data_IF_393236341493
#
_entry.id   IF_393236341493
#
_cell.length_a   1.000
_cell.length_b   1.000
_cell.length_c   1.000
_cell.angle_alpha   90.00
_cell.angle_beta   90.00
_cell.angle_gamma   90.00
#
_symmetry.space_group_name_H-M   'P 1'
#
loop_
_entity.id
_entity.type
_entity.pdbx_description
1 polymer ?
#
# COMPACT_ATOMS: atom_id res chain seq x y z
N UNK A 1 8.33 -5.84 -1.54
CA UNK A 1 8.19 -6.79 -0.01
C UNK A 1 9.83 -6.62 -0.14
N UNK A 2 10.55 -6.23 0.95
CA UNK A 2 11.52 -6.40 1.54
C UNK A 2 11.98 -8.04 1.56
N UNK A 3 13.09 -8.76 0.85
CA UNK A 3 13.26 -9.84 1.30
C UNK A 3 13.61 -10.37 2.63
N UNK A 4 13.04 -11.08 3.20
CA UNK A 4 13.24 -11.46 5.01
C UNK A 4 14.67 -11.85 4.55
N UNK A 5 15.66 -11.76 5.87
CA UNK A 5 16.50 -12.05 6.52
C UNK A 5 16.97 -13.33 6.64
N UNK A 6 18.26 -13.40 6.78
CA UNK A 6 18.37 -15.35 7.15
C UNK A 6 17.85 -15.30 8.29
N UNK A 7 18.20 -14.89 9.44
CA UNK A 7 17.48 -14.59 10.81
C UNK A 7 15.67 -14.94 11.25
N UNK A 8 15.49 -14.23 9.85
CA UNK A 8 14.07 -14.06 10.21
C UNK A 8 13.59 -15.14 9.54
N UNK A 9 13.72 -15.92 8.32
CA UNK A 9 13.73 -17.12 7.60
C UNK A 9 13.92 -18.57 9.31
N UNK A 10 15.08 -18.34 9.67
CA UNK A 10 15.29 -19.22 10.88
C UNK A 10 14.42 -19.46 11.96
N UNK A 11 13.77 -18.32 12.46
CA UNK A 11 12.69 -17.98 13.38
C UNK A 11 11.90 -18.69 12.69
N UNK A 12 11.31 -17.88 12.04
CA UNK A 12 9.87 -18.55 10.99
C UNK A 12 9.79 -20.11 10.81
N UNK A 13 10.94 -20.53 10.74
CA UNK A 13 11.14 -22.09 10.43
C UNK A 13 10.92 -22.85 11.77
N UNK A 14 11.90 -21.84 13.05
CA UNK A 14 11.26 -22.90 14.31
C UNK A 14 9.87 -23.05 14.59
N UNK A 15 9.20 -21.52 14.60
CA UNK A 15 7.95 -21.56 14.95
C UNK A 15 6.91 -22.66 13.98
N UNK A 16 7.36 -22.45 12.71
CA UNK A 16 6.58 -23.60 11.41
C UNK A 16 6.77 -25.22 12.20
N UNK A 17 8.50 -25.61 12.71
CA UNK A 17 7.96 -26.51 13.45
C UNK A 17 7.25 -27.21 14.58
N UNK A 18 7.23 -25.47 15.25
CA UNK A 18 6.74 -26.10 16.81
C UNK A 18 5.23 -25.70 16.53
N UNK A 19 4.40 -25.36 15.89
CA UNK A 19 2.81 -24.60 15.71
C UNK A 19 2.35 -25.65 14.96
N UNK A 20 3.43 -26.00 13.58
CA UNK A 20 2.58 -25.95 12.71
C UNK A 20 2.46 -25.28 11.49
N UNK A 21 3.06 -24.62 10.25
CA UNK A 21 1.93 -24.15 9.68
C UNK A 21 1.27 -24.63 8.39
N UNK A 22 -0.06 -24.88 8.21
CA UNK A 22 -0.92 -25.83 7.28
C UNK A 22 -0.94 -25.27 5.93
N UNK A 23 -1.02 -23.79 6.26
CA UNK A 23 -1.38 -23.37 4.84
C UNK A 23 -0.27 -22.36 4.37
N UNK A 24 -0.60 -21.69 3.16
CA UNK A 24 0.41 -20.94 2.79
C UNK A 24 -0.32 -19.38 3.20
N UNK A 25 -1.49 -19.23 3.39
CA UNK A 25 -2.13 -18.05 4.41
C UNK A 25 -1.19 -18.14 5.68
N UNK A 26 -0.78 -19.20 6.22
CA UNK A 26 -0.31 -19.09 7.68
C UNK A 26 1.36 -18.80 7.45
N UNK A 27 1.69 -19.62 6.39
CA UNK A 27 3.57 -18.71 5.50
C UNK A 27 3.57 -17.03 5.43
N UNK A 28 2.27 -16.97 4.57
CA UNK A 28 2.85 -15.33 4.38
C UNK A 28 2.32 -14.22 5.84
N UNK A 29 1.67 -14.74 6.53
CA UNK A 29 0.74 -13.99 7.59
C UNK A 29 1.77 -13.83 8.52
N UNK A 30 2.64 -14.91 9.40
CA UNK A 30 4.11 -14.99 10.24
C UNK A 30 4.80 -13.91 9.65
N UNK A 31 5.47 -13.81 8.51
CA UNK A 31 6.38 -12.76 7.91
C UNK A 31 5.73 -11.42 8.59
N UNK A 32 4.96 -11.11 9.24
CA UNK A 32 4.13 -9.94 9.23
C UNK A 32 4.30 -9.79 10.23
N UNK A 33 4.50 -10.86 11.52
CA UNK A 33 4.59 -11.02 13.00
C UNK A 33 5.84 -11.38 13.39
N UNK A 34 6.72 -11.82 12.27
CA UNK A 34 7.81 -12.31 12.48
C UNK A 34 8.86 -12.11 14.12
N UNK A 35 9.33 -9.85 13.96
CA UNK A 35 9.20 -9.27 14.90
C UNK A 35 8.82 -9.68 16.55
N UNK A 36 7.87 -10.69 16.57
CA UNK A 36 6.99 -11.14 17.74
C UNK A 36 7.59 -12.28 18.57
N UNK A 37 9.19 -12.75 17.94
CA UNK A 37 9.66 -14.08 18.20
C UNK A 37 10.79 -13.92 17.38
N UNK A 38 11.65 -14.61 19.02
CA UNK A 38 13.34 -14.50 18.74
C UNK A 38 13.61 -15.69 18.91
N UNK A 39 15.04 -15.86 18.44
CA UNK A 39 15.88 -17.22 18.36
C UNK A 39 17.15 -16.60 18.92
N UNK A 40 17.73 -16.96 19.47
CA UNK A 40 18.72 -16.34 20.36
C UNK A 40 19.71 -17.61 20.19
N UNK A 41 20.92 -17.56 19.27
CA UNK A 41 21.90 -18.51 19.58
C UNK A 41 23.15 -18.56 20.15
N UNK A 42 23.51 -17.44 20.38
CA UNK A 42 24.78 -17.07 21.90
C UNK A 42 23.42 -17.24 22.92
N UNK A 43 23.77 -18.66 23.36
CA UNK A 43 23.09 -18.59 24.85
C UNK A 43 24.53 -19.25 25.86
N UNK A 44 25.49 -18.67 25.48
CA UNK A 44 26.44 -19.51 26.35
C UNK A 44 26.67 -19.19 27.97
N UNK A 45 25.46 -17.88 28.23
CA UNK A 45 25.42 -17.57 29.60
C UNK A 45 24.01 -17.43 29.56
N UNK A 46 23.00 -16.82 30.91
CA UNK A 46 21.86 -16.54 31.05
C UNK A 46 22.00 -15.00 31.08
N UNK A 47 23.40 -14.26 31.04
CA UNK A 47 23.17 -12.71 30.65
C UNK A 47 23.23 -12.13 29.46
N UNK A 48 24.24 -13.24 28.43
CA UNK A 48 24.23 -12.89 27.29
C UNK A 48 22.34 -13.44 26.48
N UNK A 49 21.81 -14.17 26.78
CA UNK A 49 20.17 -14.47 26.72
C UNK A 49 19.25 -13.10 26.99
N UNK A 50 19.64 -13.09 28.69
CA UNK A 50 18.99 -11.82 29.06
C UNK A 50 19.17 -10.74 28.17
N UNK A 51 20.33 -10.06 27.99
CA UNK A 51 21.14 -9.05 27.24
C UNK A 51 20.45 -8.80 25.62
N UNK A 52 20.07 -10.20 25.11
CA UNK A 52 19.17 -10.49 23.24
C UNK A 52 17.88 -10.43 23.55
N UNK A 53 17.35 -11.15 24.72
CA UNK A 53 16.51 -10.66 24.98
C UNK A 53 15.71 -8.94 25.39
N UNK A 54 16.51 -8.36 25.68
CA UNK A 54 15.80 -7.24 26.33
C UNK A 54 16.11 -6.58 24.74
N UNK A 55 17.02 -6.65 24.53
CA UNK A 55 17.26 -5.88 23.35
C UNK A 55 15.98 -6.32 22.23
N UNK A 56 15.87 -7.38 21.67
CA UNK A 56 14.41 -7.75 20.92
C UNK A 56 13.62 -7.27 21.34
N UNK A 57 13.02 -7.28 22.76
CA UNK A 57 11.61 -6.71 23.41
C UNK A 57 11.61 -5.00 23.89
N UNK A 58 12.96 -4.11 23.97
CA UNK A 58 13.24 -2.60 23.38
C UNK A 58 13.78 -2.18 22.32
N UNK A 59 14.06 -2.86 21.65
CA UNK A 59 14.40 -2.16 20.16
C UNK A 59 15.84 -1.16 20.51
N UNK A 60 16.53 -1.86 21.36
CA UNK A 60 17.83 -1.07 21.45
C UNK A 60 18.04 -0.77 23.00
N UNK A 61 19.20 -0.13 23.84
CA UNK A 61 19.39 0.63 25.34
C UNK A 61 20.61 0.90 24.84
N UNK A 62 21.09 2.37 25.37
CA UNK A 62 22.48 2.60 25.88
C UNK A 62 23.28 1.75 26.23
N UNK A 63 24.93 2.15 26.48
CA UNK A 63 25.48 2.08 27.60
C UNK A 63 25.54 2.57 29.33
N UNK A 64 24.71 3.36 28.98
CA UNK A 64 24.37 3.49 30.43
C UNK A 64 23.75 2.81 31.05
N UNK A 65 22.41 2.80 30.43
CA UNK A 65 20.92 1.81 30.54
C UNK A 65 21.64 0.61 30.79
N UNK A 66 22.27 0.39 29.88
CA UNK A 66 22.40 -1.36 30.05
C UNK A 66 23.92 -1.42 31.35
N UNK A 67 24.40 -1.00 31.66
CA UNK A 67 25.06 -0.95 32.87
C UNK A 67 23.89 -1.22 34.30
N UNK A 68 23.02 -0.41 34.17
CA UNK A 68 21.29 -0.39 35.36
C UNK A 68 20.81 -1.84 35.11
N UNK A 69 21.04 -2.77 33.97
CA UNK A 69 20.29 -3.86 33.73
C UNK A 69 20.74 -5.10 34.36
N UNK A 70 20.34 -5.99 34.96
CA UNK A 70 20.18 -7.30 35.54
C UNK A 70 19.24 -7.96 34.36
N UNK A 71 20.39 -8.81 33.22
CA UNK A 71 19.86 -9.23 32.42
C UNK A 71 19.69 -10.70 33.05
N UNK A 72 20.60 -11.28 33.80
CA UNK A 72 20.14 -12.64 34.31
C UNK A 72 18.49 -12.68 34.84
N UNK A 73 17.89 -11.67 35.67
CA UNK A 73 17.04 -11.49 36.01
C UNK A 73 15.70 -11.00 34.96
N UNK A 74 16.30 -10.34 34.01
CA UNK A 74 15.43 -9.91 32.80
C UNK A 74 15.16 -11.80 32.17
N UNK A 75 15.96 -12.43 31.69
CA UNK A 75 15.95 -13.91 31.34
C UNK A 75 15.40 -14.53 31.97
N UNK A 76 14.97 -14.69 33.27
CA UNK A 76 14.48 -15.77 34.00
C UNK A 76 13.08 -15.51 34.55
N UNK A 77 13.17 -13.83 34.41
CA UNK A 77 11.71 -12.98 34.48
C UNK A 77 10.90 -13.94 33.09
N UNK A 78 11.34 -14.02 31.85
CA UNK A 78 11.31 -14.05 30.31
C UNK A 78 10.92 -15.08 30.27
N UNK A 79 11.40 -16.33 31.17
CA UNK A 79 11.14 -17.50 31.02
C UNK A 79 9.46 -18.61 31.50
N UNK A 80 9.63 -17.60 32.59
CA UNK A 80 8.56 -17.21 33.41
C UNK A 80 7.20 -17.10 32.76
N UNK A 81 7.48 -15.92 31.90
CA UNK A 81 5.92 -15.63 31.40
C UNK A 81 5.57 -16.42 30.04
N UNK A 82 6.59 -16.11 29.35
CA UNK A 82 6.74 -16.38 28.03
C UNK A 82 6.71 -18.19 27.67
N UNK A 83 6.37 -18.22 25.93
CA UNK A 83 6.40 -19.67 25.77
C UNK A 83 8.36 -19.41 25.34
N UNK A 84 8.65 -20.00 26.05
CA UNK A 84 10.02 -20.47 25.66
C UNK A 84 10.65 -22.20 25.62
N UNK A 85 11.44 -22.62 24.66
CA UNK A 85 11.85 -23.58 23.83
C UNK A 85 13.33 -23.25 23.92
N UNK A 86 13.77 -24.16 24.25
CA UNK A 86 15.46 -24.58 24.52
C UNK A 86 15.62 -25.43 23.72
N UNK A 87 16.91 -25.33 22.70
CA UNK A 87 16.73 -26.35 21.82
C UNK A 87 18.99 -26.36 21.96
N UNK A 88 19.50 -27.31 21.47
CA UNK A 88 20.61 -27.79 21.36
C UNK A 88 21.55 -26.57 20.46
N UNK A 89 20.87 -25.73 19.49
CA UNK A 89 21.33 -24.58 18.98
C UNK A 89 20.85 -23.27 18.95
N UNK A 90 19.95 -22.80 20.13
CA UNK A 90 19.44 -22.01 20.87
C UNK A 90 18.25 -22.03 21.52
N UNK A 91 17.29 -20.85 21.94
CA UNK A 91 16.78 -20.45 22.33
C UNK A 91 15.79 -19.71 21.82
N UNK A 92 14.43 -20.01 21.91
CA UNK A 92 13.41 -19.59 20.78
C UNK A 92 12.25 -19.26 21.88
N UNK A 93 11.72 -18.11 21.78
CA UNK A 93 10.82 -17.46 22.77
C UNK A 93 9.72 -16.55 21.84
N UNK A 94 8.58 -16.91 22.17
CA UNK A 94 7.14 -16.56 20.99
C UNK A 94 6.81 -15.08 21.92
N UNK A 95 7.33 -14.53 22.98
CA UNK A 95 6.83 -13.15 23.79
C UNK A 95 5.60 -12.84 23.57
N UNK A 96 4.13 -13.92 23.27
CA UNK A 96 3.17 -14.05 23.56
C UNK A 96 2.23 -13.76 22.25
N UNK A 97 3.17 -14.29 21.44
CA UNK A 97 2.74 -14.18 19.89
C UNK A 97 1.46 -14.65 19.41
N UNK A 98 0.80 -13.41 18.74
CA UNK A 98 -0.19 -14.21 18.06
C UNK A 98 -0.21 -13.50 16.51
N UNK A 99 -0.29 -14.27 15.89
CA UNK A 99 -0.53 -14.83 14.14
C UNK A 99 -1.06 -13.50 14.07
N UNK A 100 -0.54 -12.97 13.31
CA UNK A 100 -1.51 -11.58 12.41
C UNK A 100 -2.20 -11.91 11.70
N UNK A 101 -3.42 -11.07 11.26
CA UNK A 101 -4.27 -11.73 10.05
C UNK A 101 -4.22 -10.68 9.38
N UNK A 102 -3.00 -10.51 8.31
CA UNK A 102 -2.98 -9.36 7.46
C UNK A 102 -3.50 -10.26 6.11
N UNK A 103 -3.52 -11.27 5.66
CA UNK A 103 -3.82 -11.86 4.47
C UNK A 103 -4.75 -13.22 4.54
N UNK A 104 -6.10 -12.51 3.79
CA UNK A 104 -7.05 -13.29 4.73
C UNK A 104 -7.49 -14.39 3.99
N UNK A 105 -6.11 -14.87 3.40
CA UNK A 105 -6.31 -16.01 1.97
C UNK A 105 -6.69 -16.17 0.22
N UNK A 106 -7.31 -14.52 0.53
CA UNK A 106 -7.21 -13.97 -1.07
C UNK A 106 -6.76 -12.77 -1.31
N UNK A 107 -6.82 -11.61 -0.59
CA UNK A 107 -6.58 -10.21 -0.73
C UNK A 107 -5.80 -9.94 0.35
N UNK A 108 -5.29 -9.21 0.79
CA UNK A 108 -4.34 -7.90 1.84
C UNK A 108 -5.19 -7.02 2.02
N UNK A 109 -5.15 -6.23 3.24
CA UNK A 109 -6.36 -5.03 3.50
C UNK A 109 -6.01 -3.78 2.55
N UNK A 110 -7.04 -3.00 2.39
CA UNK A 110 -6.77 -1.79 1.87
C UNK A 110 -5.36 -1.12 2.07
N UNK A 111 -5.52 -0.94 3.03
CA UNK A 111 -4.25 -0.38 3.95
C UNK A 111 -3.11 -0.62 3.48
N UNK A 112 -2.96 -1.83 2.94
CA UNK A 112 -1.48 -2.38 2.98
C UNK A 112 -1.15 -1.95 1.12
N UNK A 113 -1.92 -1.65 0.22
CA UNK A 113 -1.91 -1.08 -0.73
C UNK A 113 -1.94 0.56 -0.92
N UNK A 114 -2.10 1.05 0.23
CA UNK A 114 -2.49 2.38 0.25
C UNK A 114 -1.76 4.02 -0.40
N UNK A 115 -0.56 3.68 -0.19
CA UNK A 115 0.73 4.40 -0.96
C UNK A 115 0.79 4.41 -2.61
N UNK A 116 0.47 3.02 -3.28
CA UNK A 116 0.48 2.87 -4.34
C UNK A 116 -0.58 3.02 -5.64
N UNK A 117 -1.88 2.42 -5.08
CA UNK A 117 -2.93 2.52 -5.38
C UNK A 117 -3.32 3.60 -6.39
N UNK A 118 -4.47 3.77 -6.69
CA UNK A 118 -5.14 4.54 -7.94
C UNK A 118 -6.63 4.46 -7.56
N UNK A 119 -6.85 2.81 -7.89
CA UNK A 119 -8.33 2.64 -7.57
C UNK A 119 -7.92 1.12 -7.49
N UNK A 120 -9.12 0.67 -7.11
CA UNK A 120 -9.28 -1.24 -6.69
C UNK A 120 -10.59 -1.20 -7.54
N UNK A 121 -10.59 -2.13 -8.47
CA UNK A 121 -11.91 -2.62 -8.93
C UNK A 121 -12.29 -3.87 -8.60
N UNK A 122 -13.42 -4.49 -8.48
CA UNK A 122 -14.08 -5.79 -8.23
C UNK A 122 -14.41 -6.05 -9.43
N UNK A 123 -14.00 -7.45 -9.75
CA UNK A 123 -13.82 -7.84 -11.21
C UNK A 123 -14.60 -9.48 -11.12
N UNK A 124 -15.61 -9.85 -11.48
CA UNK A 124 -16.17 -11.02 -12.05
C UNK A 124 -16.05 -11.83 -13.42
N UNK A 125 -15.53 -13.04 -13.04
CA UNK A 125 -15.56 -14.10 -14.13
C UNK A 125 -17.20 -14.91 -13.82
N UNK A 126 -17.19 -15.73 -15.30
CA UNK A 126 -18.61 -16.48 -15.63
C UNK A 126 -18.66 -17.13 -14.29
N UNK A 127 -17.81 -17.74 -13.71
CA UNK A 127 -18.63 -18.66 -12.54
C UNK A 127 -18.74 -17.56 -11.28
N UNK A 128 -18.50 -16.26 -11.12
CA UNK A 128 -19.33 -15.09 -10.32
C UNK A 128 -18.80 -15.07 -9.40
N UNK A 129 -17.54 -15.85 -9.00
CA UNK A 129 -16.62 -15.15 -7.53
C UNK A 129 -15.58 -13.68 -8.00
N UNK A 130 -16.08 -12.93 -6.95
CA UNK A 130 -15.69 -11.58 -7.29
C UNK A 130 -14.22 -11.70 -6.80
N UNK A 131 -13.06 -11.01 -7.31
CA UNK A 131 -11.65 -10.81 -7.43
C UNK A 131 -11.62 -9.44 -7.54
N UNK A 132 -10.61 -9.04 -6.50
CA UNK A 132 -9.97 -7.71 -6.53
C UNK A 132 -8.56 -6.96 -6.94
N UNK A 133 -8.91 -6.44 -7.79
CA UNK A 133 -7.85 -5.67 -8.34
C UNK A 133 -7.78 -4.44 -8.12
N UNK A 134 -5.73 -4.32 -7.54
CA UNK A 134 -5.66 -2.57 -6.98
C UNK A 134 -4.54 -2.35 -8.01
N UNK A 135 -5.00 -1.27 -9.02
CA UNK A 135 -3.89 -0.85 -10.01
C UNK A 135 -3.62 0.34 -9.59
N UNK A 136 -2.41 0.51 -9.94
CA UNK A 136 -1.68 0.28 -11.17
C UNK A 136 -1.08 -1.22 -10.99
N UNK A 137 -1.26 -2.23 -11.54
CA UNK A 137 -0.38 -3.39 -11.21
C UNK A 137 0.02 -3.51 -12.75
N UNK A 138 1.53 -4.44 -12.19
CA UNK A 138 2.47 -4.90 -13.45
C UNK A 138 2.33 -5.81 -13.43
N UNK A 139 2.71 -5.95 -15.48
CA UNK A 139 2.11 -7.63 -15.78
C UNK A 139 2.22 -8.43 -15.34
N UNK A 140 3.17 -9.12 -14.53
CA UNK A 140 3.40 -10.37 -14.03
C UNK A 140 2.26 -10.72 -13.04
N UNK A 141 1.91 -9.17 -12.34
CA UNK A 141 0.45 -9.73 -11.56
C UNK A 141 -0.54 -9.43 -11.79
N UNK A 142 -0.87 -8.56 -13.30
CA UNK A 142 -2.27 -9.01 -13.99
C UNK A 142 -1.98 -10.54 -14.82
N UNK A 143 -0.87 -11.18 -14.95
CA UNK A 143 -1.44 -12.34 -15.56
C UNK A 143 -1.27 -13.19 -14.38
N UNK A 144 -1.10 -13.13 -13.34
CA UNK A 144 -1.16 -14.01 -11.87
C UNK A 144 -2.97 -13.78 -11.46
N UNK A 145 -3.43 -12.78 -11.86
CA UNK A 145 -4.80 -12.34 -11.65
C UNK A 145 -5.23 -13.26 -12.81
N UNK A 146 -5.26 -13.20 -13.44
CA UNK A 146 -5.90 -13.96 -15.11
C UNK A 146 -5.93 -15.54 -14.91
N UNK A 147 -4.61 -15.34 -14.55
CA UNK A 147 -4.76 -17.62 -13.61
C UNK A 147 -5.74 -17.89 -12.37
N UNK A 148 -5.89 -16.45 -11.83
CA UNK A 148 -7.04 -16.59 -10.52
C UNK A 148 -8.51 -16.69 -11.08
N UNK A 149 -8.59 -15.79 -11.49
CA UNK A 149 -9.99 -15.50 -12.08
C UNK A 149 -10.15 -16.86 -13.40
N UNK A 150 -9.63 -17.60 -13.54
CA UNK A 150 -9.10 -18.32 -14.78
C UNK A 150 -10.07 -18.19 -15.91
N UNK A 151 -9.53 -17.11 -16.77
CA UNK A 151 -9.56 -16.72 -17.66
C UNK A 151 -8.32 -16.22 -18.87
N UNK A 152 -8.28 -16.33 -19.67
CA UNK A 152 -6.97 -15.57 -21.07
C UNK A 152 -7.02 -14.28 -20.66
N UNK A 153 -8.14 -13.81 -21.03
CA UNK A 153 -8.47 -12.31 -21.19
C UNK A 153 -9.29 -11.40 -20.45
N UNK A 154 -9.18 -10.57 -19.79
CA UNK A 154 -9.96 -9.14 -18.86
C UNK A 154 -11.06 -9.14 -19.40
N UNK A 155 -11.89 -9.31 -20.90
CA UNK A 155 -12.85 -8.97 -21.50
C UNK A 155 -14.01 -10.11 -21.33
N UNK A 156 -13.54 -11.33 -20.83
CA UNK A 156 -14.25 -12.10 -20.39
C UNK A 156 -14.76 -12.20 -18.82
N UNK A 157 -14.73 -11.30 -18.38
CA UNK A 157 -14.78 -10.84 -17.16
C UNK A 157 -15.72 -9.68 -17.20
N UNK A 158 -16.12 -9.36 -16.12
CA UNK A 158 -17.13 -8.16 -15.75
C UNK A 158 -16.64 -7.52 -14.52
N UNK A 159 -16.31 -6.37 -14.61
CA UNK A 159 -16.16 -5.27 -13.52
C UNK A 159 -17.89 -4.93 -13.05
N UNK A 160 -17.32 -4.84 -11.70
CA UNK A 160 -18.77 -4.61 -10.94
C UNK A 160 -18.73 -3.41 -10.19
N UNK A 161 -17.81 -3.17 -9.67
CA UNK A 161 -17.45 -2.05 -8.95
C UNK A 161 -16.03 -1.48 -8.91
N UNK A 162 -16.06 -0.13 -8.95
CA UNK A 162 -14.81 0.69 -8.80
C UNK A 162 -15.21 1.63 -7.76
N UNK A 163 -13.83 1.14 -6.84
CA UNK A 163 -13.75 2.02 -5.53
C UNK A 163 -12.22 2.59 -5.63
N UNK A 164 -12.50 4.03 -5.47
CA UNK A 164 -11.63 5.17 -5.75
C UNK A 164 -10.52 5.45 -4.46
N UNK A 165 -9.20 5.11 -4.74
CA UNK A 165 -8.06 5.27 -3.88
C UNK A 165 -7.55 7.02 -3.34
N UNK A 166 -7.28 7.13 -4.86
CA UNK A 166 -6.51 8.53 -4.82
C UNK A 166 -7.06 9.77 -5.99
N UNK A 167 -8.19 9.37 -6.24
CA UNK A 167 -9.03 9.92 -7.42
C UNK A 167 -10.00 10.80 -6.82
N UNK A 168 -9.97 12.39 -7.24
CA UNK A 168 -10.82 13.13 -7.05
C UNK A 168 -12.60 13.05 -7.06
N UNK A 169 -13.32 13.21 -6.21
CA UNK A 169 -14.56 12.82 -5.78
C UNK A 169 -15.33 12.98 -7.36
N UNK A 170 -14.79 14.56 -7.83
CA UNK A 170 -15.55 14.94 -9.00
C UNK A 170 -15.18 14.20 -10.13
N UNK A 171 -14.19 13.58 -10.88
CA UNK A 171 -13.07 12.38 -11.27
C UNK A 171 -13.94 11.21 -11.44
N UNK A 172 -14.77 10.35 -10.86
CA UNK A 172 -15.57 9.71 -10.86
C UNK A 172 -16.01 9.26 -11.56
N UNK A 173 -17.60 10.29 -11.39
CA UNK A 173 -19.12 10.13 -12.49
C UNK A 173 -18.25 10.25 -14.16
N UNK A 174 -17.29 11.10 -14.37
CA UNK A 174 -16.68 11.28 -15.45
C UNK A 174 -15.84 9.75 -15.99
N UNK A 175 -15.03 8.90 -14.91
CA UNK A 175 -14.61 7.45 -15.39
C UNK A 175 -16.03 6.81 -15.20
N UNK A 176 -17.18 6.80 -14.24
CA UNK A 176 -17.96 5.88 -14.66
C UNK A 176 -19.16 6.24 -15.87
N UNK A 177 -19.17 7.43 -17.06
CA UNK A 177 -19.42 7.41 -17.63
C UNK A 177 -18.78 6.78 -19.14
N UNK A 178 -17.45 6.37 -19.41
CA UNK A 178 -16.65 6.17 -20.05
C UNK A 178 -17.31 4.82 -20.67
N UNK A 179 -17.08 4.76 -21.91
CA UNK A 179 -17.90 3.63 -22.57
C UNK A 179 -17.35 2.08 -22.64
N UNK A 180 -15.65 2.23 -22.14
CA UNK A 180 -15.01 0.92 -22.22
C UNK A 180 -14.52 1.32 -20.74
N UNK A 181 -15.31 1.30 -19.91
CA UNK A 181 -14.83 1.27 -18.65
C UNK A 181 -14.85 -0.18 -17.80
N UNK A 182 -14.72 -1.15 -18.71
CA UNK A 182 -14.97 -2.54 -18.67
C UNK A 182 -13.31 -3.05 -19.00
N UNK A 183 -12.98 -1.86 -19.78
CA UNK A 183 -11.21 -2.46 -20.35
C UNK A 183 -10.35 -2.43 -19.21
N UNK A 184 -10.04 -3.50 -18.23
CA UNK A 184 -9.18 -3.48 -16.98
C UNK A 184 -8.00 -2.99 -17.60
N UNK A 185 -7.41 -3.49 -18.55
CA UNK A 185 -5.67 -3.21 -19.13
C UNK A 185 -6.08 -1.70 -19.19
N UNK A 186 -6.80 -1.18 -19.92
CA UNK A 186 -6.72 0.63 -20.59
C UNK A 186 -6.71 1.33 -19.01
N UNK A 187 -7.72 0.84 -18.10
CA UNK A 187 -7.78 1.25 -16.43
C UNK A 187 -6.46 1.60 -16.28
N UNK A 188 -5.66 0.46 -16.02
CA UNK A 188 -4.38 0.00 -15.44
C UNK A 188 -3.27 0.93 -16.23
N UNK A 189 -3.29 1.03 -17.52
CA UNK A 189 -2.55 1.83 -18.24
C UNK A 189 -2.59 3.61 -17.77
N UNK A 190 -3.87 3.83 -18.03
CA UNK A 190 -4.30 5.04 -17.29
C UNK A 190 -3.44 5.23 -15.62
N UNK A 191 -3.92 4.34 -14.58
CA UNK A 191 -3.11 4.43 -12.88
C UNK A 191 -1.75 4.16 -13.37
N UNK A 192 -1.30 3.59 -14.10
CA UNK A 192 0.05 3.43 -14.62
C UNK A 192 0.55 4.96 -15.05
N UNK A 193 -0.06 6.03 -15.22
CA UNK A 193 0.10 7.45 -15.91
C UNK A 193 -0.29 8.03 -14.55
N UNK A 194 -1.08 7.86 -13.56
CA UNK A 194 -1.46 9.20 -12.90
C UNK A 194 -0.73 8.66 -11.23
N UNK A 195 -0.03 7.53 -11.75
CA UNK A 195 0.31 7.03 -10.49
C UNK A 195 1.35 7.78 -9.10
N UNK A 196 1.52 8.87 -9.89
CA UNK A 196 2.78 9.63 -9.65
C UNK A 196 2.78 11.19 -9.64
N UNK A 197 1.04 11.58 -9.87
CA UNK A 197 0.65 12.82 -9.56
C UNK A 197 0.42 13.08 -8.41
N UNK A 198 0.29 14.71 -7.52
CA UNK A 198 0.19 14.81 -6.35
C UNK A 198 -1.46 15.05 -6.76
N UNK A 199 -1.85 15.73 -5.09
CA UNK A 199 -2.91 16.09 -5.02
C UNK A 199 -3.72 16.98 -6.34
N UNK A 200 -3.07 18.15 -6.34
CA UNK A 200 -3.10 19.40 -6.99
C UNK A 200 -3.12 18.82 -8.90
N UNK A 201 -2.40 17.97 -9.22
CA UNK A 201 -2.30 17.80 -10.37
C UNK A 201 -3.51 16.32 -11.02
N UNK A 202 -3.80 15.62 -9.49
CA UNK A 202 -5.51 15.07 -9.95
C UNK A 202 -6.33 16.08 -9.98
N UNK A 203 -6.26 16.95 -9.41
CA UNK A 203 -7.68 18.07 -9.22
C UNK A 203 -7.74 18.60 -10.77
N UNK A 204 -6.30 18.99 -11.13
CA UNK A 204 -6.05 19.66 -13.02
C UNK A 204 -6.69 18.71 -13.54
N UNK A 205 -6.32 17.21 -13.56
CA UNK A 205 -7.15 16.50 -14.43
C UNK A 205 -8.22 16.60 -14.22
N UNK A 206 -8.91 16.38 -13.19
CA UNK A 206 -10.58 16.15 -12.66
C UNK A 206 -10.95 17.45 -13.51
N UNK A 207 -10.45 19.24 -13.68
CA UNK A 207 -11.28 19.94 -13.87
C UNK A 207 -10.87 19.87 -15.58
N UNK A 208 -9.96 19.29 -15.89
CA UNK A 208 -9.91 19.01 -17.66
C UNK A 208 -11.17 18.12 -18.11
N UNK A 209 -11.10 17.05 -17.34
CA UNK A 209 -11.99 15.83 -17.72
C UNK A 209 -13.52 16.53 -17.63
N UNK A 210 -13.86 17.19 -16.81
CA UNK A 210 -15.03 17.79 -16.38
C UNK A 210 -15.49 18.66 -17.82
N UNK A 211 -14.72 19.65 -18.47
CA UNK A 211 -14.77 20.34 -19.24
C UNK A 211 -14.79 19.56 -20.87
N UNK A 212 -13.57 18.79 -20.79
CA UNK A 212 -13.54 18.00 -22.28
C UNK A 212 -14.87 16.58 -22.27
N UNK A 213 -15.27 16.43 -21.41
CA UNK A 213 -16.32 15.54 -21.12
C UNK A 213 -15.72 13.93 -22.29
N UNK A 214 -14.47 13.24 -21.74
CA UNK A 214 -14.23 11.77 -22.62
C UNK A 214 -15.19 10.91 -22.54
N UNK A 215 -15.01 10.14 -23.55
CA UNK A 215 -15.82 9.42 -23.72
C UNK A 215 -14.94 7.75 -23.67
N UNK A 216 -13.71 7.79 -24.14
CA UNK A 216 -13.09 6.67 -23.72
C UNK A 216 -11.82 6.85 -22.61
N UNK A 217 -10.89 5.60 -21.92
CA UNK A 217 -10.21 5.93 -21.03
C UNK A 217 -9.44 6.35 -21.60
N UNK A 218 -8.53 5.86 -22.87
CA UNK A 218 -7.80 6.46 -23.94
C UNK A 218 -7.83 7.83 -24.35
N UNK A 219 -9.02 8.74 -24.02
CA UNK A 219 -8.89 9.97 -23.83
C UNK A 219 -8.70 10.34 -22.72
N UNK A 220 -8.82 9.96 -21.50
CA UNK A 220 -8.90 10.46 -20.30
C UNK A 220 -6.99 10.20 -19.87
N UNK A 221 -6.58 8.69 -20.20
CA UNK A 221 -5.11 8.79 -20.40
C UNK A 221 -4.33 9.94 -21.22
N UNK A 222 -4.94 10.63 -22.27
CA UNK A 222 -4.21 11.49 -23.48
C UNK A 222 -4.48 12.68 -22.22
N UNK A 223 -5.22 13.06 -21.96
CA UNK A 223 -5.55 14.58 -21.16
C UNK A 223 -4.61 14.38 -19.78
N UNK A 224 -4.24 13.48 -19.22
CA UNK A 224 -3.40 12.90 -17.86
C UNK A 224 -1.72 13.31 -18.76
N UNK A 225 -1.70 12.78 -19.65
CA UNK A 225 -0.57 12.75 -20.42
C UNK A 225 0.72 14.15 -21.01
N UNK A 226 -1.08 14.77 -21.56
CA UNK A 226 -0.73 16.46 -22.07
C UNK A 226 -1.47 17.67 -20.47
N UNK A 227 -1.53 17.02 -19.85
CA UNK A 227 -1.96 17.97 -18.96
C UNK A 227 -1.44 19.34 -18.60
N UNK A 228 -0.12 19.56 -19.25
CA UNK A 228 0.71 20.60 -18.96
C UNK A 228 0.47 21.32 -20.71
N UNK A 229 -0.71 21.37 -21.26
CA UNK A 229 -0.62 22.08 -22.46
C UNK A 229 -1.99 22.54 -21.90
N UNK A 230 -2.34 22.22 -21.13
CA UNK A 230 -4.19 23.82 -20.11
C UNK A 230 -3.36 24.06 -19.43
N UNK A 231 -3.77 25.33 -19.21
CA UNK A 231 -3.87 26.18 -18.20
C UNK A 231 -5.37 26.40 -17.33
N UNK A 232 -5.22 25.85 -16.39
CA UNK A 232 -5.82 25.57 -15.39
C UNK A 232 -5.64 27.06 -14.49
N UNK A 233 -6.87 27.79 -14.46
CA UNK A 233 -7.13 29.08 -13.34
C UNK A 233 -7.67 28.88 -12.36
N UNK A 234 -7.28 28.17 -10.64
CA UNK A 234 -8.04 28.24 -9.76
C UNK A 234 -8.52 29.62 -9.11
N UNK A 235 -9.85 29.15 -8.10
CA UNK A 235 -10.55 30.36 -7.64
C UNK A 235 -10.89 31.46 -8.29
N UNK A 236 -11.42 31.25 -9.68
CA UNK A 236 -11.68 32.17 -10.98
C UNK A 236 -13.43 31.74 -10.68
N UNK A 237 -14.43 32.32 -10.16
CA UNK A 237 -15.80 32.26 -10.37
C UNK A 237 -16.42 32.67 -11.04
N UNK A 238 -15.90 33.92 -11.84
CA UNK A 238 -16.63 34.39 -13.08
C UNK A 238 -15.63 35.06 -14.18
N UNK A 239 -16.44 35.71 -15.11
CA UNK A 239 -15.40 36.50 -16.25
C UNK A 239 -14.84 37.68 -15.42
N UNK A 240 -15.43 38.51 -14.84
CA UNK A 240 -14.71 39.12 -13.77
C UNK A 240 -13.21 39.25 -13.50
N UNK A 241 -13.76 37.82 -12.35
CA UNK A 241 -12.50 37.25 -11.48
C UNK A 241 -11.09 36.96 -12.53
N UNK A 242 -11.78 36.35 -13.69
CA UNK A 242 -10.62 35.62 -15.11
C UNK A 242 -10.25 36.80 -15.30
N UNK A 243 -10.79 38.14 -15.48
CA UNK A 243 -10.13 39.06 -16.20
C UNK A 243 -8.66 40.14 -15.45
N UNK A 244 -9.39 39.73 -13.86
CA UNK A 244 -8.30 40.55 -12.94
C UNK A 244 -7.07 39.45 -13.06
N UNK A 245 -7.55 37.73 -13.31
CA UNK A 245 -6.25 36.84 -13.22
C UNK A 245 -5.46 37.61 -14.32
N UNK A 246 -6.09 37.37 -15.57
CA UNK A 246 -5.13 37.76 -16.92
C UNK A 246 -4.27 39.18 -16.91
N UNK A 247 -4.92 40.54 -16.69
CA UNK A 247 -4.72 41.36 -15.94
C UNK A 247 -3.15 41.24 -15.36
N UNK A 248 -3.64 40.91 -14.42
CA UNK A 248 -2.57 40.53 -12.97
C UNK A 248 -1.45 39.67 -13.72
N UNK A 249 -1.80 38.35 -14.28
CA UNK A 249 -0.24 37.70 -15.01
C UNK A 249 0.45 38.28 -16.43
N UNK A 250 -0.49 39.54 -16.94
CA UNK A 250 -0.06 40.21 -17.99
C UNK A 250 1.50 41.36 -17.76
N UNK A 251 1.38 41.33 -16.50
CA UNK A 251 2.71 42.15 -15.79
C UNK A 251 2.72 43.62 -16.57
N UNK A 252 1.88 43.93 -17.15
CA UNK A 252 1.36 45.18 -17.64
C UNK A 252 0.95 46.41 -17.14
N UNK A 253 0.56 45.84 -15.53
CA UNK A 253 -0.17 47.06 -15.19
C UNK A 253 0.36 46.29 -13.40
N UNK A 254 0.67 47.64 -12.42
CA UNK A 254 0.86 47.08 -11.28
C UNK A 254 -0.44 47.13 -10.48
N UNK A 255 -0.60 45.80 -9.87
CA UNK A 255 -1.98 45.35 -9.45
C UNK A 255 -2.55 46.22 -8.56
N UNK A 256 -1.44 46.33 -7.70
CA UNK A 256 -1.56 47.03 -6.19
C UNK A 256 -2.73 48.68 -6.37
N UNK A 257 -2.26 49.40 -7.75
CA UNK A 257 -2.48 50.62 -8.22
C UNK A 257 -3.97 50.41 -8.63
N UNK A 258 -4.03 49.02 -8.93
CA UNK A 258 -5.94 49.14 -9.48
C UNK A 258 -6.87 49.13 -8.39
N UNK A 259 -7.88 49.75 -8.74
CA UNK A 259 -9.18 50.42 -7.94
C UNK A 259 -10.10 49.13 -8.71
N UNK A 260 -10.53 48.22 -8.12
CA UNK A 260 -11.43 47.21 -8.63
C UNK A 260 -13.02 48.16 -8.10
N UNK A 261 -13.51 48.31 -9.29
CA UNK A 261 -14.92 48.76 -8.58
C UNK A 261 -16.36 47.39 -8.72
#
# INVERSE_FOLDING_TARGET
MESLTDYEKEVITMYANENGLETIKDLINITFGVQGLSLITDFSSAEQVGRRLYLDEFLGTSEEEAEEINFIEFAMKTFREDTVKIFPYGVYVEHGFQMPEVYNGKTFPEYFYSDKIVMSLEIKNQSGEPEYLYLPMDKISLDKMKLRLNVDKFCECTVTSINNARLPENLIPQLESLKDIQAVTLLNEFCNMVKMFNAEQMECLSMIAEYVQPKHITDLTYLAKYMNDFEVVQNVRDDTEYGKYIVKESGYFDVNEMRWN
#
